data_IF_645039759828
#
_entry.id   IF_645039759828
#
_cell.length_a   1.000
_cell.length_b   1.000
_cell.length_c   1.000
_cell.angle_alpha   90.00
_cell.angle_beta   90.00
_cell.angle_gamma   90.00
#
_symmetry.space_group_name_H-M   'P 1'
#
loop_
_entity.id
_entity.type
_entity.pdbx_description
1 polymer ?
#
# COMPACT_ATOMS: atom_id res chain seq x y z
N UNK A 1 -40.07 35.04 27.31
CA UNK A 1 -39.67 34.74 25.64
C UNK A 1 -38.08 35.14 25.36
N UNK A 2 -37.38 34.12 24.72
CA UNK A 2 -35.64 34.51 24.55
C UNK A 2 -35.97 33.51 23.60
N UNK A 3 -35.60 34.65 22.21
CA UNK A 3 -35.18 34.21 20.77
C UNK A 3 -34.57 33.54 20.94
N UNK A 4 -34.38 32.54 20.08
CA UNK A 4 -33.18 31.39 19.74
C UNK A 4 -32.67 32.27 18.29
N UNK A 5 -31.08 32.36 18.79
CA UNK A 5 -29.40 32.94 18.13
C UNK A 5 -29.19 32.03 17.18
N UNK A 6 -29.76 32.64 15.61
CA UNK A 6 -29.69 31.65 14.53
C UNK A 6 -28.14 32.22 14.34
N UNK A 7 -27.67 30.53 14.76
CA UNK A 7 -26.47 29.90 14.31
C UNK A 7 -26.08 29.88 12.64
N UNK A 8 -25.86 31.21 12.41
CA UNK A 8 -25.31 31.09 10.89
C UNK A 8 -24.29 29.43 10.78
N UNK A 9 -24.16 29.18 9.42
CA UNK A 9 -23.30 28.21 9.44
C UNK A 9 -21.69 28.52 8.93
N UNK A 10 -20.75 27.71 9.20
CA UNK A 10 -18.93 28.23 9.44
C UNK A 10 -19.47 28.53 8.11
N UNK A 11 -18.86 29.80 7.18
CA UNK A 11 -18.43 30.32 5.59
C UNK A 11 -17.12 29.05 5.23
N UNK A 12 -18.02 28.26 4.23
CA UNK A 12 -16.82 26.79 3.75
C UNK A 12 -15.94 28.45 3.26
N UNK A 13 -15.19 28.72 3.50
CA UNK A 13 -14.17 29.23 2.55
C UNK A 13 -13.70 28.58 1.30
N UNK A 14 -13.64 29.30 -0.17
CA UNK A 14 -13.93 28.49 -1.33
C UNK A 14 -12.70 28.01 -1.24
N UNK A 15 -12.24 26.83 -1.72
CA UNK A 15 -11.09 26.21 -1.43
C UNK A 15 -10.20 27.08 -3.20
N UNK A 16 -8.93 27.19 -3.06
CA UNK A 16 -8.28 27.77 -4.37
C UNK A 16 -8.68 26.83 -5.59
N UNK A 17 -8.51 27.44 -6.69
CA UNK A 17 -8.52 26.60 -7.90
C UNK A 17 -8.15 25.55 -7.91
N UNK A 18 -6.84 25.12 -8.06
CA UNK A 18 -5.68 24.65 -7.91
C UNK A 18 -6.37 23.37 -7.22
N UNK A 19 -6.31 23.16 -5.57
CA UNK A 19 -7.13 22.07 -4.83
C UNK A 19 -8.88 21.90 -5.58
N UNK A 20 -8.96 22.45 -6.84
CA UNK A 20 -10.30 21.65 -7.86
C UNK A 20 -9.79 20.88 -8.56
N UNK A 21 -8.58 20.81 -8.76
CA UNK A 21 -7.85 19.84 -10.14
C UNK A 21 -7.37 18.52 -9.17
N UNK A 22 -7.98 17.04 -9.57
CA UNK A 22 -7.99 16.22 -9.26
C UNK A 22 -6.01 15.89 -8.65
N UNK A 23 -5.52 15.18 -7.89
CA UNK A 23 -3.98 15.01 -7.80
C UNK A 23 -3.38 13.75 -9.02
N UNK A 24 -4.38 13.27 -9.39
CA UNK A 24 -3.93 12.38 -10.46
C UNK A 24 -3.44 13.64 -11.86
N UNK A 25 -4.52 14.06 -12.44
CA UNK A 25 -4.33 15.50 -13.26
C UNK A 25 -3.63 16.47 -12.77
N UNK A 26 -2.97 16.80 -11.68
CA UNK A 26 -2.07 17.80 -11.18
C UNK A 26 -0.68 16.52 -11.71
N UNK A 27 -0.61 15.62 -11.64
CA UNK A 27 0.88 14.47 -11.36
C UNK A 27 1.08 14.73 -13.16
N UNK A 28 -0.04 14.12 -14.01
CA UNK A 28 0.02 14.49 -15.34
C UNK A 28 0.23 15.48 -16.25
N UNK A 29 -0.13 16.47 -15.20
CA UNK A 29 0.38 18.12 -16.53
C UNK A 29 1.81 17.93 -15.69
N UNK A 30 2.35 17.78 -14.21
CA UNK A 30 4.05 17.86 -13.80
C UNK A 30 4.57 17.21 -14.69
N UNK A 31 3.92 15.86 -14.98
CA UNK A 31 4.45 15.12 -16.07
C UNK A 31 5.16 15.57 -17.68
N UNK A 32 3.87 16.09 -18.17
CA UNK A 32 4.61 16.46 -19.25
C UNK A 32 5.40 18.39 -19.47
N UNK A 33 5.35 18.81 -18.45
CA UNK A 33 6.10 19.92 -18.25
C UNK A 33 7.61 19.40 -17.81
N UNK A 34 7.50 18.68 -17.35
CA UNK A 34 9.15 17.92 -16.96
C UNK A 34 10.14 17.17 -18.06
N UNK A 35 9.08 16.64 -18.52
CA UNK A 35 9.02 16.42 -20.00
C UNK A 35 10.09 17.17 -21.06
N UNK A 36 9.61 18.24 -20.93
CA UNK A 36 9.63 19.16 -21.88
C UNK A 36 10.70 20.48 -21.19
N UNK A 37 10.87 20.76 -20.08
CA UNK A 37 11.39 20.84 -19.17
C UNK A 37 13.25 20.72 -19.72
N UNK A 38 13.02 19.54 -19.58
CA UNK A 38 14.08 18.06 -19.79
C UNK A 38 14.48 18.13 -20.95
N UNK A 39 13.88 18.00 -21.40
CA UNK A 39 14.33 18.29 -23.37
C UNK A 39 15.00 19.24 -23.41
N UNK A 40 14.74 20.35 -23.29
CA UNK A 40 15.22 22.07 -23.31
C UNK A 40 16.29 21.91 -22.43
N UNK A 41 16.77 21.56 -21.48
CA UNK A 41 18.06 21.38 -20.76
C UNK A 41 19.04 19.82 -20.97
N UNK A 42 18.35 19.29 -22.06
CA UNK A 42 20.01 18.34 -22.24
C UNK A 42 19.34 17.21 -23.20
N UNK A 43 18.31 16.20 -22.56
CA UNK A 43 17.28 15.34 -23.11
C UNK A 43 18.73 14.16 -23.51
N UNK A 44 19.52 14.00 -22.28
CA UNK A 44 20.72 12.68 -21.77
C UNK A 44 21.75 13.40 -21.87
N UNK A 45 21.90 14.65 -22.77
CA UNK A 45 23.15 15.32 -22.71
C UNK A 45 23.08 16.57 -22.85
N UNK A 46 23.52 16.76 -21.35
CA UNK A 46 23.36 18.29 -20.59
C UNK A 46 24.29 19.11 -20.38
N UNK A 47 24.26 20.43 -20.98
CA UNK A 47 25.14 21.73 -20.84
C UNK A 47 26.13 21.58 -19.42
N UNK A 48 27.84 21.26 -19.35
CA UNK A 48 28.03 21.61 -18.12
C UNK A 48 27.12 22.94 -17.17
N UNK A 49 27.36 23.89 -18.07
CA UNK A 49 26.48 25.01 -17.49
C UNK A 49 25.16 24.94 -16.54
N UNK A 50 24.57 24.01 -17.09
CA UNK A 50 23.19 23.79 -16.59
C UNK A 50 22.87 22.60 -15.31
N UNK A 51 24.53 21.98 -14.75
CA UNK A 51 24.60 21.24 -14.03
C UNK A 51 24.02 21.29 -12.86
N UNK A 52 24.28 22.54 -12.19
CA UNK A 52 23.73 22.67 -10.90
C UNK A 52 21.89 23.28 -10.96
N UNK A 53 21.81 23.60 -11.96
CA UNK A 53 20.26 23.94 -11.88
C UNK A 53 19.30 22.27 -12.16
N UNK A 54 20.37 21.71 -13.37
CA UNK A 54 19.26 19.99 -12.78
C UNK A 54 19.55 19.31 -12.02
N UNK A 55 20.56 19.89 -10.80
CA UNK A 55 20.56 19.14 -9.44
C UNK A 55 19.17 19.32 -8.63
N UNK A 56 19.52 20.76 -8.43
CA UNK A 56 18.76 21.70 -7.75
C UNK A 56 17.09 20.92 -8.18
N UNK A 57 16.54 20.74 -9.40
CA UNK A 57 14.99 20.47 -9.97
C UNK A 57 14.74 19.18 -8.83
N UNK A 58 15.80 18.41 -8.21
CA UNK A 58 15.30 17.42 -7.70
C UNK A 58 14.53 17.55 -6.04
N UNK A 59 15.56 18.52 -6.08
CA UNK A 59 14.97 19.45 -4.04
C UNK A 59 13.63 18.87 -3.61
N UNK A 60 12.48 19.17 -4.82
CA UNK A 60 11.38 18.70 -4.31
C UNK A 60 11.22 17.37 -3.68
N UNK A 61 11.52 16.64 -4.52
CA UNK A 61 11.05 15.32 -4.72
C UNK A 61 12.16 14.73 -3.14
N UNK A 62 13.26 14.97 -3.31
CA UNK A 62 14.11 14.93 -2.08
C UNK A 62 13.65 15.16 -0.93
N UNK A 63 12.67 15.88 -0.48
CA UNK A 63 12.29 16.60 0.14
C UNK A 63 10.57 16.12 0.81
N UNK A 64 9.98 15.61 0.00
CA UNK A 64 8.50 14.83 0.05
C UNK A 64 9.33 13.77 0.56
N UNK A 65 10.31 12.74 -0.55
CA UNK A 65 10.93 10.92 0.12
C UNK A 65 11.09 11.23 1.74
N UNK A 66 12.16 13.07 2.05
CA UNK A 66 12.30 12.42 3.61
C UNK A 66 10.97 12.79 4.19
N UNK A 67 10.06 13.16 4.45
CA UNK A 67 8.76 13.39 4.94
C UNK A 67 8.36 12.53 4.60
N UNK A 68 7.72 11.41 3.86
CA UNK A 68 7.26 10.23 3.70
C UNK A 68 8.26 9.64 4.47
N UNK A 69 9.68 9.33 4.58
CA UNK A 69 10.50 8.37 5.24
C UNK A 69 9.92 8.29 6.77
N UNK A 70 9.66 9.95 7.09
CA UNK A 70 9.80 10.36 8.77
C UNK A 70 7.85 9.91 9.26
N UNK A 71 7.70 9.91 8.47
CA UNK A 71 5.87 9.55 8.76
C UNK A 71 5.89 8.29 8.49
N UNK A 72 6.42 7.18 7.84
CA UNK A 72 6.38 6.04 7.62
C UNK A 72 6.31 4.99 9.20
N UNK A 73 7.37 5.22 10.01
CA UNK A 73 7.28 4.48 11.40
C UNK A 73 6.23 4.66 12.14
N UNK A 74 5.98 6.15 12.38
CA UNK A 74 4.87 6.37 13.32
C UNK A 74 3.16 6.16 12.84
N UNK A 75 3.51 5.91 11.30
CA UNK A 75 2.35 5.74 10.42
C UNK A 75 1.71 4.27 11.07
N UNK A 76 2.95 3.39 10.96
CA UNK A 76 2.74 1.84 11.15
C UNK A 76 2.13 1.77 12.17
N UNK A 77 2.87 1.62 13.37
CA UNK A 77 2.52 1.89 15.19
C UNK A 77 1.23 2.26 14.94
N UNK A 78 0.63 3.18 14.51
CA UNK A 78 -0.45 3.82 15.01
C UNK A 78 -1.68 3.20 14.08
N UNK A 79 -1.74 3.00 12.89
CA UNK A 79 -2.20 2.00 12.39
C UNK A 79 -2.40 0.76 12.61
N UNK A 80 -1.73 -0.18 12.99
CA UNK A 80 -1.47 -1.03 13.38
C UNK A 80 -2.20 -1.68 14.75
N UNK A 81 -2.01 -0.14 15.93
CA UNK A 81 -2.53 -0.50 17.21
C UNK A 81 -3.80 -0.15 17.48
N UNK A 82 -4.66 0.91 15.90
CA UNK A 82 -5.89 1.45 15.44
C UNK A 82 -6.61 0.28 15.20
N UNK A 83 -6.01 -0.27 14.34
CA UNK A 83 -6.98 -1.51 14.02
C UNK A 83 -7.06 -2.94 14.28
N UNK A 84 -6.20 -3.35 15.29
CA UNK A 84 -6.32 -4.33 15.93
C UNK A 84 -7.59 -3.96 17.37
N UNK A 85 -7.22 -2.26 17.91
CA UNK A 85 -8.05 -1.83 19.20
C UNK A 85 -9.12 -1.49 17.95
N UNK A 86 -9.89 -1.27 16.96
CA UNK A 86 -11.47 -0.99 16.53
C UNK A 86 -11.95 -2.45 15.61
N UNK A 87 -11.05 -3.07 15.23
CA UNK A 87 -11.42 -4.21 14.72
C UNK A 87 -12.15 -5.35 15.75
N UNK A 88 -13.49 -5.62 15.48
CA UNK A 88 -13.82 -6.87 15.97
C UNK A 88 -14.09 -8.00 15.63
N UNK A 89 -13.00 -9.21 15.90
CA UNK A 89 -13.02 -10.39 14.75
C UNK A 89 -13.26 -11.72 15.86
N UNK A 90 -14.54 -12.48 15.95
CA UNK A 90 -14.53 -13.46 16.32
C UNK A 90 -13.73 -14.34 16.51
N UNK A 91 -13.85 -15.15 17.75
CA UNK A 91 -12.65 -15.95 18.21
C UNK A 91 -12.41 -17.15 17.10
N UNK A 92 -13.44 -18.17 16.70
CA UNK A 92 -12.87 -19.01 15.57
C UNK A 92 -12.87 -19.07 14.03
N UNK A 93 -13.83 -17.91 13.69
CA UNK A 93 -13.59 -17.49 12.57
C UNK A 93 -12.71 -16.43 12.17
N UNK A 94 -11.80 -15.50 13.28
CA UNK A 94 -10.73 -15.00 13.31
C UNK A 94 -9.50 -15.31 12.61
N UNK A 95 -9.14 -16.98 13.51
CA UNK A 95 -8.37 -17.47 12.95
C UNK A 95 -8.38 -18.16 11.57
N UNK A 96 -9.25 -18.32 11.08
CA UNK A 96 -9.71 -19.11 9.40
C UNK A 96 -9.56 -17.66 8.51
N UNK A 97 -9.79 -16.36 9.41
CA UNK A 97 -9.99 -15.33 8.40
C UNK A 97 -8.29 -14.73 8.08
N UNK A 98 -7.79 -14.61 9.48
CA UNK A 98 -6.73 -14.20 9.82
C UNK A 98 -5.51 -15.47 8.67
N UNK A 99 -5.37 -16.70 8.64
CA UNK A 99 -5.22 -17.19 7.16
C UNK A 99 -5.38 -17.43 6.36
N UNK A 100 -6.78 -16.97 6.11
CA UNK A 100 -6.79 -16.50 4.59
C UNK A 100 -6.04 -15.56 4.19
N UNK A 101 -5.97 -14.23 4.27
CA UNK A 101 -5.27 -13.00 4.22
C UNK A 101 -4.24 -13.40 4.35
N UNK A 102 -3.00 -13.86 5.19
CA UNK A 102 -1.48 -13.92 4.95
C UNK A 102 -1.39 -14.62 4.19
N UNK A 103 -2.19 -16.06 3.61
CA UNK A 103 -1.93 -17.01 2.44
C UNK A 103 -2.34 -16.22 1.43
N UNK A 104 -2.88 -15.59 0.95
CA UNK A 104 -3.35 -14.64 0.12
C UNK A 104 -2.15 -13.45 -0.18
N UNK A 105 -1.95 -12.51 0.48
CA UNK A 105 -1.04 -11.81 0.84
C UNK A 105 0.41 -12.11 0.39
N UNK A 106 0.58 -13.50 1.25
CA UNK A 106 2.11 -14.12 0.72
C UNK A 106 1.95 -14.53 -0.24
N UNK A 107 1.27 -15.23 -1.29
CA UNK A 107 1.18 -15.84 -2.63
C UNK A 107 0.96 -14.71 -3.50
N UNK A 108 0.60 -13.18 -3.36
CA UNK A 108 0.51 -11.85 -3.90
C UNK A 108 2.20 -11.66 -4.37
N UNK A 109 2.89 -11.51 -2.96
CA UNK A 109 4.77 -11.23 -3.32
C UNK A 109 5.24 -12.13 -4.05
N UNK A 110 4.85 -13.58 -3.80
CA UNK A 110 5.40 -14.46 -4.52
C UNK A 110 5.21 -14.68 -5.65
N UNK A 111 3.91 -14.27 -6.22
CA UNK A 111 3.89 -13.88 -7.90
C UNK A 111 4.50 -12.76 -8.13
N UNK A 112 4.66 -11.84 -7.54
CA UNK A 112 5.32 -10.41 -7.97
C UNK A 112 6.58 -10.98 -7.57
N UNK A 113 7.36 -11.31 -7.16
CA UNK A 113 8.69 -12.00 -6.90
C UNK A 113 9.01 -12.51 -8.10
N UNK A 114 8.44 -13.86 -8.53
CA UNK A 114 8.59 -14.29 -9.65
C UNK A 114 8.50 -13.89 -10.90
N UNK A 115 7.39 -12.88 -11.18
CA UNK A 115 7.46 -12.02 -12.25
C UNK A 115 8.49 -11.39 -12.39
N UNK A 116 8.87 -10.47 -11.44
CA UNK A 116 10.33 -9.44 -11.87
C UNK A 116 11.49 -10.40 -11.84
N UNK A 117 11.38 -11.23 -11.28
CA UNK A 117 13.00 -12.43 -11.68
C UNK A 117 12.69 -13.13 -12.97
N UNK A 118 11.76 -13.11 -13.19
CA UNK A 118 11.31 -13.81 -15.00
C UNK A 118 11.17 -12.49 -15.86
N UNK A 119 11.02 -11.48 -16.03
CA UNK A 119 11.32 -10.63 -16.77
C UNK A 119 11.95 -9.72 -16.68
N UNK A 120 12.54 -9.31 -15.37
CA UNK A 120 13.42 -8.42 -15.45
C UNK A 120 13.28 -7.14 -15.77
N UNK A 121 12.72 -6.50 -15.45
CA UNK A 121 11.96 -5.13 -15.88
C UNK A 121 13.22 -4.34 -16.14
N UNK A 122 13.68 -4.10 -14.62
CA UNK A 122 14.73 -3.22 -14.25
C UNK A 122 15.92 -2.95 -15.39
N UNK A 123 16.12 -4.25 -16.05
CA UNK A 123 17.63 -4.59 -17.14
C UNK A 123 16.80 -4.28 -18.71
N UNK A 124 15.51 -3.60 -18.69
CA UNK A 124 15.28 -3.15 -19.90
C UNK A 124 15.64 -1.22 -20.36
N UNK A 125 16.34 -1.46 -21.27
CA UNK A 125 16.90 0.23 -21.82
C UNK A 125 18.28 -0.14 -21.67
N UNK A 126 19.44 -0.53 -21.36
CA UNK A 126 20.09 -0.48 -20.24
C UNK A 126 21.02 0.66 -19.57
N UNK A 127 20.30 0.67 -18.41
CA UNK A 127 19.94 1.88 -17.68
C UNK A 127 21.19 1.08 -16.75
N UNK A 128 22.34 1.01 -16.76
CA UNK A 128 22.97 0.54 -15.72
C UNK A 128 23.97 2.01 -14.85
N UNK A 129 22.87 2.54 -14.10
CA UNK A 129 23.14 3.89 -13.00
C UNK A 129 23.82 3.41 -12.44
N UNK A 130 25.49 3.39 -12.78
CA UNK A 130 27.03 2.87 -11.79
C UNK A 130 26.52 3.33 -10.13
N UNK A 131 25.59 3.24 -9.75
CA UNK A 131 25.61 3.79 -8.03
C UNK A 131 26.62 2.59 -7.19
N UNK A 132 28.01 3.41 -7.20
CA UNK A 132 28.99 3.03 -5.86
C UNK A 132 28.11 2.36 -4.80
N UNK A 133 27.13 2.48 -4.59
CA UNK A 133 26.15 1.77 -3.58
C UNK A 133 26.05 0.21 -3.27
N UNK A 134 26.90 -0.75 -3.13
CA UNK A 134 26.97 -1.92 -2.50
C UNK A 134 25.82 -2.19 -1.90
N UNK A 135 24.86 -2.88 -2.24
CA UNK A 135 23.95 -3.74 -1.16
C UNK A 135 24.84 -4.72 -0.44
N UNK A 136 24.71 -4.82 1.10
CA UNK A 136 26.17 -5.34 1.84
C UNK A 136 24.87 -7.26 1.75
N UNK A 137 25.49 -7.89 0.77
CA UNK A 137 25.06 -9.40 0.84
C UNK A 137 24.95 -9.94 1.97
N UNK A 138 23.67 -9.94 2.92
CA UNK A 138 23.39 -10.82 3.90
C UNK A 138 22.90 -12.06 3.54
N UNK A 139 23.67 -12.78 4.31
CA UNK A 139 23.65 -14.38 3.91
C UNK A 139 22.71 -14.59 5.14
N UNK A 140 21.11 -15.73 4.37
CA UNK A 140 20.40 -16.09 5.13
C UNK A 140 20.70 -16.61 6.54
N UNK A 141 20.61 -16.38 7.53
CA UNK A 141 20.40 -16.39 8.61
C UNK A 141 19.46 -15.93 9.35
N UNK A 142 18.30 -17.30 9.42
CA UNK A 142 16.92 -17.46 10.34
C UNK A 142 17.24 -16.88 11.50
N UNK A 143 17.89 -17.38 12.08
CA UNK A 143 17.94 -17.20 13.33
C UNK A 143 18.73 -15.65 13.89
N UNK A 144 19.62 -15.16 12.73
CA UNK A 144 20.04 -13.67 12.88
C UNK A 144 18.83 -12.96 12.91
N UNK A 145 18.05 -13.33 12.17
CA UNK A 145 16.74 -12.70 11.46
C UNK A 145 15.53 -12.35 12.63
N UNK A 146 15.51 -13.41 13.37
CA UNK A 146 14.75 -14.24 14.39
C UNK A 146 15.11 -13.16 15.95
N UNK A 147 16.62 -13.09 16.09
CA UNK A 147 16.97 -12.36 17.41
C UNK A 147 16.84 -11.33 17.13
N UNK A 148 17.01 -10.88 15.52
CA UNK A 148 16.80 -8.77 14.99
C UNK A 148 15.54 -8.39 15.32
N UNK A 149 14.30 -9.69 15.14
CA UNK A 149 13.02 -9.15 14.87
C UNK A 149 12.70 -8.55 16.56
N UNK A 150 13.58 -8.71 17.71
CA UNK A 150 13.30 -8.41 18.81
C UNK A 150 13.89 -7.51 19.27
N UNK A 151 13.13 -6.13 19.71
CA UNK A 151 13.85 -5.05 19.95
C UNK A 151 14.52 -5.11 21.09
N UNK A 152 15.89 -4.11 21.17
CA UNK A 152 16.30 -4.22 22.82
C UNK A 152 15.71 -2.98 23.38
N UNK A 153 15.46 -2.27 22.82
CA UNK A 153 14.55 -1.01 23.76
C UNK A 153 12.99 -0.43 22.43
N UNK A 154 12.11 -0.29 23.25
CA UNK A 154 10.81 -0.15 22.63
C UNK A 154 10.73 0.97 21.51
N UNK A 155 11.63 2.34 21.76
CA UNK A 155 11.73 3.33 21.03
C UNK A 155 12.85 3.16 19.81
N UNK A 156 13.89 2.70 20.21
CA UNK A 156 14.48 1.98 19.60
C UNK A 156 14.21 2.04 18.01
N UNK A 157 13.30 1.20 17.72
CA UNK A 157 12.54 1.06 16.11
C UNK A 157 12.16 2.22 15.30
N UNK A 158 11.40 3.06 16.37
CA UNK A 158 11.17 4.59 15.61
C UNK A 158 12.58 5.19 15.26
N UNK A 159 13.17 5.47 16.10
CA UNK A 159 14.09 6.09 15.75
C UNK A 159 15.44 5.48 14.77
N UNK A 160 15.45 4.02 14.48
CA UNK A 160 16.40 3.38 13.56
C UNK A 160 15.49 3.05 12.07
N UNK A 161 13.87 3.78 12.50
CA UNK A 161 13.49 3.12 10.93
C UNK A 161 13.65 1.63 10.43
N UNK A 162 13.41 0.64 11.89
CA UNK A 162 13.79 -0.90 11.66
C UNK A 162 11.99 -1.22 11.55
N UNK A 163 11.57 -1.45 10.77
CA UNK A 163 10.51 -2.08 10.31
C UNK A 163 9.59 -3.13 11.11
N UNK A 164 10.47 -3.94 10.82
CA UNK A 164 9.99 -5.66 11.42
C UNK A 164 9.97 -5.62 13.32
N UNK A 165 11.01 -4.79 13.81
CA UNK A 165 10.98 -5.06 15.23
C UNK A 165 9.34 -3.30 15.76
N UNK A 166 9.26 -2.47 14.43
CA UNK A 166 8.58 -2.00 15.11
C UNK A 166 7.32 -2.63 15.21
N UNK A 167 7.01 -3.48 14.08
CA UNK A 167 5.35 -4.47 13.75
C UNK A 167 5.58 -5.39 15.07
N UNK A 168 6.76 -5.65 15.12
CA UNK A 168 6.86 -6.88 16.64
C UNK A 168 5.83 -5.81 17.63
N UNK A 169 6.36 -4.47 17.95
CA UNK A 169 6.26 -3.72 19.55
C UNK A 169 4.65 -3.48 18.84
N UNK A 170 4.30 -3.02 17.48
CA UNK A 170 2.76 -2.56 17.31
C UNK A 170 1.78 -4.50 17.74
N UNK A 171 2.39 -4.91 17.46
CA UNK A 171 1.51 -6.31 17.24
C UNK A 171 1.03 -6.62 18.67
N UNK A 172 2.95 -6.36 19.45
CA UNK A 172 2.52 -7.25 21.08
C UNK A 172 1.44 -5.78 21.67
N UNK A 173 1.82 -4.56 21.99
CA UNK A 173 0.89 -3.94 22.18
C UNK A 173 -0.92 -3.84 22.11
N UNK A 174 -0.91 -4.38 20.75
CA UNK A 174 -1.94 -4.17 20.18
C UNK A 174 -2.92 -5.20 20.48
N UNK A 175 -2.10 -6.44 20.60
CA UNK A 175 -3.29 -7.93 21.19
C UNK A 175 -3.22 -7.19 22.27
N UNK A 176 -2.46 -7.12 23.00
CA UNK A 176 -2.71 -7.03 24.68
C UNK A 176 -3.81 -5.93 24.82
N UNK A 177 -3.94 -4.55 24.23
CA UNK A 177 -4.90 -3.49 24.47
C UNK A 177 -6.02 -4.20 24.46
N UNK A 178 -5.85 -4.53 22.83
CA UNK A 178 -7.47 -5.74 22.46
C UNK A 178 -7.59 -6.51 23.58
N UNK A 179 -6.82 -7.43 24.39
CA UNK A 179 -7.48 -8.10 25.37
C UNK A 179 -8.20 -7.50 26.43
N UNK A 180 -7.40 -6.41 27.30
CA UNK A 180 -7.51 -5.46 27.82
C UNK A 180 -8.89 -5.08 28.34
N UNK A 181 -9.19 -4.39 26.33
CA UNK A 181 -10.42 -4.08 26.10
C UNK A 181 -11.83 -5.12 26.40
N UNK A 182 -11.28 -5.94 25.47
CA UNK A 182 -12.60 -7.04 25.72
C UNK A 182 -12.97 -7.47 27.28
N UNK A 183 -11.49 -8.01 28.13
CA UNK A 183 -11.82 -7.91 29.67
C UNK A 183 -12.74 -6.50 30.48
N UNK A 184 -12.11 -5.31 30.13
CA UNK A 184 -13.35 -4.23 30.20
C UNK A 184 -14.79 -4.30 29.94
N UNK A 185 -15.25 -4.62 28.59
CA UNK A 185 -16.18 -4.98 28.36
C UNK A 185 -17.05 -5.73 28.84
N UNK A 186 -16.30 -6.95 29.12
CA UNK A 186 -16.70 -8.26 29.91
C UNK A 186 -17.17 -8.11 31.30
N UNK A 187 -16.72 -7.03 32.19
CA UNK A 187 -16.75 -6.49 33.09
C UNK A 187 -17.49 -4.93 33.26
N UNK A 188 -18.15 -4.68 32.01
CA UNK A 188 -19.10 -3.63 32.03
C UNK A 188 -18.73 -2.35 32.27
N UNK A 189 -16.89 -2.21 31.72
CA UNK A 189 -15.93 -0.82 32.26
C UNK A 189 -15.57 -0.18 31.05
N UNK A 190 -15.60 0.73 31.40
CA UNK A 190 -15.42 1.94 29.70
C UNK A 190 -13.47 2.55 30.03
N UNK A 191 -13.13 1.81 30.82
CA UNK A 191 -11.43 2.69 30.94
C UNK A 191 -10.85 2.17 30.01
N UNK A 192 -11.08 1.72 28.68
CA UNK A 192 -10.04 1.36 27.33
C UNK A 192 -10.38 2.49 26.47
N UNK A 193 -11.70 3.37 26.40
CA UNK A 193 -12.02 4.31 25.74
C UNK A 193 -10.84 5.65 25.22
N UNK A 194 -10.11 6.20 26.70
CA UNK A 194 -10.03 7.22 26.24
C UNK A 194 -8.33 6.49 25.45
N UNK A 195 -7.94 5.23 25.57
CA UNK A 195 -6.71 4.97 25.09
C UNK A 195 -7.15 4.90 23.31
N UNK A 196 -8.25 4.28 23.14
CA UNK A 196 -8.61 3.68 21.87
C UNK A 196 -9.04 5.39 21.24
N UNK A 197 -9.29 6.24 22.04
CA UNK A 197 -9.73 7.46 21.48
C UNK A 197 -8.23 8.30 21.41
N UNK A 198 -6.96 7.99 21.90
CA UNK A 198 -6.02 9.03 21.97
C UNK A 198 -5.55 8.25 20.84
N UNK A 199 -5.20 6.57 20.69
CA UNK A 199 -4.54 6.03 19.08
C UNK A 199 -5.68 6.33 18.39
N UNK A 200 -6.82 6.52 17.93
CA UNK A 200 -7.96 7.21 17.26
C UNK A 200 -7.14 8.73 16.62
N UNK A 201 -7.38 9.63 17.14
CA UNK A 201 -6.31 11.23 16.90
C UNK A 201 -5.35 10.78 16.44
N UNK A 202 -4.20 10.11 17.44
CA UNK A 202 -3.19 10.09 16.48
C UNK A 202 -2.78 9.43 15.06
N UNK A 203 -3.70 8.29 14.92
CA UNK A 203 -3.71 8.10 13.35
C UNK A 203 -4.38 8.83 12.35
N UNK A 204 -5.95 9.39 12.39
CA UNK A 204 -6.01 10.77 11.73
C UNK A 204 -4.95 11.92 11.52
N UNK A 205 -4.18 12.07 12.77
CA UNK A 205 -3.34 13.16 12.82
C UNK A 205 -1.97 12.84 11.72
N UNK A 206 -1.54 12.04 12.12
CA UNK A 206 -0.64 11.10 11.50
C UNK A 206 -1.17 11.01 9.41
N UNK A 207 -2.05 11.06 9.62
CA UNK A 207 -2.67 10.67 8.15
C UNK A 207 -3.17 11.92 7.02
N UNK A 208 -3.35 13.09 8.25
CA UNK A 208 -3.51 14.33 7.82
C UNK A 208 -2.48 15.20 7.30
N UNK A 209 -1.13 14.80 8.18
CA UNK A 209 0.02 15.42 7.38
C UNK A 209 0.53 14.60 6.05
N UNK A 210 0.47 13.01 6.51
CA UNK A 210 0.85 12.55 5.36
C UNK A 210 0.26 12.61 3.94
N UNK A 211 -1.18 13.55 3.86
CA UNK A 211 -1.83 13.84 2.74
C UNK A 211 -1.34 15.14 2.29
N UNK A 212 -0.89 16.05 3.46
CA UNK A 212 -0.31 17.19 3.03
C UNK A 212 1.04 17.02 2.54
N UNK A 213 1.90 15.93 2.34
CA UNK A 213 3.15 15.28 2.18
C UNK A 213 2.73 15.28 0.47
N UNK A 214 1.53 14.23 0.49
CA UNK A 214 1.37 13.87 -0.53
C UNK A 214 0.80 14.73 -1.81
N UNK A 215 0.32 16.13 -1.56
CA UNK A 215 -0.45 17.36 -1.96
C UNK A 215 1.23 17.81 -2.76
N UNK A 216 2.19 17.18 -2.67
CA UNK A 216 3.64 18.25 -2.75
C UNK A 216 4.21 17.15 -3.80
N UNK A 217 3.68 15.43 -3.80
CA UNK A 217 3.65 14.88 -4.81
C UNK A 217 4.64 15.51 -6.30
N UNK A 218 3.00 16.05 -7.19
CA UNK A 218 3.18 17.01 -8.45
C UNK A 218 4.60 17.76 -8.60
N UNK A 219 5.24 18.40 -7.45
CA UNK A 219 6.28 19.06 -7.39
C UNK A 219 7.52 18.18 -7.18
N UNK A 220 7.23 17.16 -6.96
CA UNK A 220 8.74 16.04 -7.14
C UNK A 220 8.80 15.30 -8.38
N UNK A 221 7.25 14.71 -8.93
CA UNK A 221 7.59 14.20 -10.01
C UNK A 221 7.95 15.16 -11.00
N UNK A 222 7.33 16.45 -10.72
CA UNK A 222 8.41 17.49 -12.10
C UNK A 222 9.91 17.17 -11.73
N UNK A 223 10.24 17.51 -10.54
CA UNK A 223 11.47 17.68 -10.00
C UNK A 223 12.49 16.38 -10.96
N UNK A 224 12.45 15.56 -10.97
CA UNK A 224 12.35 14.09 -10.63
C UNK A 224 12.56 14.00 -12.36
N UNK A 225 11.70 13.98 -12.86
CA UNK A 225 11.27 13.54 -14.08
C UNK A 225 11.93 14.39 -14.96
N UNK A 226 12.05 15.86 -14.99
CA UNK A 226 12.86 16.68 -15.78
C UNK A 226 14.54 16.58 -15.30
N UNK A 227 14.99 16.50 -14.28
CA UNK A 227 16.32 16.01 -13.72
C UNK A 227 16.55 14.82 -14.98
N UNK A 228 16.09 13.33 -14.67
CA UNK A 228 16.07 12.20 -15.32
C UNK A 228 16.30 12.77 -16.91
N UNK A 229 15.59 13.52 -17.72
CA UNK A 229 15.22 13.41 -18.67
C UNK A 229 16.29 14.26 -19.32
N UNK A 230 17.03 15.34 -18.60
CA UNK A 230 18.10 16.55 -19.09
C UNK A 230 19.25 15.19 -18.68
N UNK A 231 19.75 14.43 -17.93
CA UNK A 231 20.80 14.24 -17.86
C UNK A 231 20.71 12.71 -18.48
N UNK A 232 19.77 11.98 -18.61
CA UNK A 232 20.11 10.49 -18.72
C UNK A 232 18.03 10.04 -20.06
N UNK A 233 18.19 11.10 -20.62
CA UNK A 233 17.11 10.74 -21.47
C UNK A 233 16.52 10.04 -21.18
N UNK A 234 15.67 8.79 -21.94
CA UNK A 234 14.54 8.51 -22.67
C UNK A 234 14.42 7.27 -21.88
N UNK A 235 15.89 6.87 -21.80
CA UNK A 235 16.44 5.20 -21.40
C UNK A 235 15.42 4.91 -20.01
N UNK A 236 15.65 5.69 -18.74
CA UNK A 236 14.70 5.19 -17.93
C UNK A 236 13.13 4.67 -17.51
N UNK A 237 12.95 5.85 -18.58
CA UNK A 237 11.28 5.58 -19.09
C UNK A 237 11.20 4.29 -20.30
N UNK A 238 12.00 3.65 -20.76
CA UNK A 238 11.87 2.17 -21.17
C UNK A 238 11.67 1.00 -20.39
N UNK A 239 12.43 1.18 -19.25
CA UNK A 239 12.32 0.39 -18.03
C UNK A 239 11.57 0.29 -17.20
N UNK A 240 10.93 1.49 -17.35
CA UNK A 240 9.52 1.98 -16.41
C UNK A 240 8.04 1.23 -17.10
N UNK A 241 8.59 1.59 -18.28
CA UNK A 241 7.11 1.40 -19.33
C UNK A 241 7.07 -0.63 -19.15
N UNK A 242 8.48 -1.45 -19.15
CA UNK A 242 8.45 -2.52 -18.80
C UNK A 242 7.88 -3.13 -17.40
N UNK A 243 8.50 -2.32 -16.66
CA UNK A 243 8.00 -2.11 -14.83
C UNK A 243 6.45 -2.46 -15.22
N UNK A 244 5.63 -1.12 -15.70
CA UNK A 244 4.44 -1.43 -15.69
C UNK A 244 3.66 -2.77 -16.35
N UNK A 245 4.27 -3.02 -17.30
CA UNK A 245 3.88 -4.39 -18.03
C UNK A 245 4.02 -5.51 -16.94
N UNK A 246 5.17 -5.69 -16.42
CA UNK A 246 5.69 -6.56 -15.25
C UNK A 246 4.57 -6.62 -14.02
N UNK A 247 3.90 -5.60 -13.83
CA UNK A 247 3.04 -5.33 -12.57
C UNK A 247 1.55 -5.70 -12.96
N UNK A 248 1.33 -5.48 -14.41
CA UNK A 248 0.15 -5.77 -14.75
C UNK A 248 -0.01 -7.29 -15.23
N UNK A 249 0.81 -8.03 -15.80
CA UNK A 249 0.52 -9.37 -15.77
C UNK A 249 1.07 -9.80 -14.00
N UNK A 250 1.68 -9.04 -13.29
CA UNK A 250 1.50 -10.08 -12.02
C UNK A 250 0.31 -9.72 -11.24
N UNK A 251 -0.41 -8.79 -11.36
CA UNK A 251 -1.36 -8.44 -10.83
C UNK A 251 -2.50 -9.59 -11.31
N UNK A 252 -3.16 -9.71 -12.87
CA UNK A 252 -3.52 -10.61 -13.66
C UNK A 252 -3.58 -11.77 -12.94
N UNK A 253 -2.28 -12.38 -12.69
CA UNK A 253 -1.88 -13.80 -12.46
C UNK A 253 -2.36 -13.93 -10.96
N UNK A 254 -2.37 -12.80 -9.81
CA UNK A 254 -3.28 -12.74 -8.58
C UNK A 254 -4.57 -13.13 -8.75
N UNK A 255 -4.90 -12.34 -9.60
CA UNK A 255 -6.84 -12.19 -9.90
C UNK A 255 -6.77 -13.63 -10.72
N UNK A 256 -6.27 -14.28 -11.21
CA UNK A 256 -6.29 -16.04 -11.72
C UNK A 256 -6.00 -16.91 -10.55
N UNK A 257 -5.61 -16.63 -9.77
CA UNK A 257 -5.35 -16.80 -8.67
C UNK A 257 -6.66 -17.28 -7.53
N UNK A 258 -7.15 -16.09 -7.29
CA UNK A 258 -8.49 -16.12 -6.71
C UNK A 258 -9.18 -16.42 -7.52
N UNK A 259 -9.23 -16.20 -8.68
CA UNK A 259 -10.46 -17.09 -9.39
C UNK A 259 -10.53 -18.99 -9.61
N UNK A 260 -9.27 -19.15 -9.42
CA UNK A 260 -9.26 -21.00 -8.96
C UNK A 260 -9.24 -21.02 -7.39
N UNK A 261 -9.00 -20.15 -6.69
CA UNK A 261 -9.93 -20.52 -5.26
C UNK A 261 -10.70 -20.38 -5.12
N UNK A 262 -11.21 -19.46 -5.42
CA UNK A 262 -13.28 -19.09 -5.71
C UNK A 262 -13.79 -20.30 -5.67
N UNK A 263 -12.64 -21.16 -7.21
CA UNK A 263 -13.86 -22.37 -7.77
C UNK A 263 -13.76 -23.49 -7.13
N UNK A 264 -12.89 -23.54 -5.96
CA UNK A 264 -12.39 -24.81 -5.80
C UNK A 264 -12.52 -24.90 -4.46
N UNK A 265 -12.98 -23.78 -3.78
CA UNK A 265 -12.88 -23.92 -2.34
C UNK A 265 -14.30 -22.73 -1.65
N UNK A 266 -15.50 -22.74 -2.74
CA UNK A 266 -16.50 -22.16 -2.33
C UNK A 266 -17.57 -22.54 -3.47
N UNK A 267 -19.00 -22.48 -3.12
CA UNK A 267 -19.86 -22.85 -4.05
C UNK A 267 -20.44 -21.38 -5.43
N UNK A 268 -19.43 -20.70 -4.79
CA UNK A 268 -19.41 -19.41 -6.06
C UNK A 268 -19.05 -20.12 -7.27
N UNK A 269 -19.63 -19.62 -8.26
CA UNK A 269 -18.90 -19.61 -9.57
C UNK A 269 -17.88 -18.39 -10.07
N UNK A 270 -17.01 -18.86 -10.91
CA UNK A 270 -16.00 -17.57 -10.54
C UNK A 270 -16.54 -16.08 -11.80
N UNK A 271 -17.16 -16.43 -12.27
CA UNK A 271 -18.21 -15.73 -13.48
C UNK A 271 -19.60 -15.13 -12.91
N UNK A 272 -19.77 -15.51 -11.80
CA UNK A 272 -20.92 -14.97 -10.95
C UNK A 272 -20.14 -14.19 -10.06
N UNK A 273 -19.13 -14.61 -9.13
CA UNK A 273 -17.91 -13.81 -8.88
C UNK A 273 -17.48 -12.18 -9.41
N UNK A 274 -16.92 -12.30 -10.55
CA UNK A 274 -16.62 -11.15 -11.15
C UNK A 274 -17.86 -10.46 -11.76
N UNK A 275 -18.82 -11.01 -12.35
CA UNK A 275 -20.03 -10.28 -12.37
C UNK A 275 -20.66 -9.65 -11.36
N UNK A 276 -20.77 -10.51 -10.53
CA UNK A 276 -21.75 -9.63 -9.18
C UNK A 276 -20.74 -8.95 -8.28
N UNK A 277 -18.83 -9.06 -9.20
CA UNK A 277 -18.16 -7.80 -8.11
C UNK A 277 -17.59 -6.45 -8.86
N UNK A 278 -18.35 -6.47 -10.27
CA UNK A 278 -17.99 -5.52 -11.06
C UNK A 278 -17.80 -4.48 -10.33
N UNK A 279 -18.81 -3.96 -10.02
CA UNK A 279 -19.47 -2.60 -9.34
C UNK A 279 -18.22 -2.02 -8.00
N UNK A 280 -17.93 -3.15 -7.32
CA UNK A 280 -17.30 -3.19 -6.13
C UNK A 280 -15.63 -2.98 -6.93
N UNK A 281 -15.39 -3.63 -8.14
CA UNK A 281 -13.73 -3.78 -8.49
C UNK A 281 -13.83 -2.16 -9.32
N UNK A 282 -14.83 -1.83 -9.82
CA UNK A 282 -14.83 -0.78 -10.85
C UNK A 282 -14.79 0.83 -9.89
N UNK A 283 -15.45 0.61 -8.57
CA UNK A 283 -15.62 1.56 -7.70
C UNK A 283 -14.17 1.66 -7.06
N UNK A 284 -13.40 0.63 -6.27
CA UNK A 284 -12.04 0.79 -6.08
C UNK A 284 -11.17 1.04 -7.29
N UNK A 285 -10.95 0.66 -8.46
CA UNK A 285 -9.91 1.68 -9.81
C UNK A 285 -10.28 2.91 -10.16
N UNK A 286 -11.60 3.12 -9.78
CA UNK A 286 -11.81 5.05 -9.62
C UNK A 286 -11.50 5.84 -8.85
N UNK A 287 -11.76 4.97 -7.56
CA UNK A 287 -10.97 6.04 -6.14
C UNK A 287 -10.09 5.78 -5.83
N UNK A 288 -9.51 4.58 -5.91
CA UNK A 288 -7.60 3.95 -5.51
C UNK A 288 -8.02 4.13 -3.91
N UNK A 289 -9.21 3.33 -3.44
CA UNK A 289 -8.95 3.38 -1.91
C UNK A 289 -10.24 2.22 -1.57
N UNK A 290 -9.64 1.41 -0.96
CA UNK A 290 -10.48 0.00 -0.29
C UNK A 290 -11.47 -0.14 0.27
N UNK A 291 -11.50 1.29 1.33
CA UNK A 291 -11.95 2.18 2.23
C UNK A 291 -13.13 2.80 1.57
N UNK A 292 -13.39 3.39 0.77
CA UNK A 292 -14.12 4.03 -0.21
C UNK A 292 -15.32 2.89 -1.04
N UNK A 293 -14.65 2.04 -1.29
CA UNK A 293 -15.28 0.56 -1.97
C UNK A 293 -15.95 -0.27 -1.21
N UNK A 294 -15.42 -0.24 0.30
CA UNK A 294 -15.63 -1.28 1.32
C UNK A 294 -17.45 -1.09 1.20
N UNK A 295 -18.36 -0.21 1.46
CA UNK A 295 -19.64 -0.16 1.47
C UNK A 295 -20.17 -0.84 -0.05
N UNK A 296 -20.08 -0.78 -1.10
CA UNK A 296 -20.26 -1.40 -2.03
C UNK A 296 -19.71 -2.57 -2.61
N UNK A 297 -18.96 -3.33 -1.91
CA UNK A 297 -17.82 -4.30 -1.55
C UNK A 297 -19.16 -5.28 -1.01
N UNK A 298 -19.52 -4.57 0.24
CA UNK A 298 -20.04 -5.73 1.05
C UNK A 298 -21.50 -5.58 0.60
N UNK A 299 -22.44 -4.45 -0.10
CA UNK A 299 -23.60 -4.84 -0.54
C UNK A 299 -23.36 -5.86 -1.78
N UNK A 300 -22.75 -5.76 -2.84
CA UNK A 300 -22.35 -6.66 -3.63
C UNK A 300 -22.37 -7.88 -3.78
N UNK A 301 -21.42 -8.45 -2.39
CA UNK A 301 -21.22 -9.43 -1.93
C UNK A 301 -22.64 -10.36 -1.18
N UNK A 302 -23.60 -9.21 -1.07
CA UNK A 302 -25.09 -9.80 -0.19
C UNK A 302 -25.93 -10.01 -1.58
N UNK A 303 -26.17 -8.79 -2.54
CA UNK A 303 -26.93 -8.66 -3.42
C UNK A 303 -27.13 -9.25 -4.44
N UNK A 304 -25.51 -9.34 -4.72
CA UNK A 304 -25.64 -9.75 -6.41
C UNK A 304 -24.81 -11.41 -6.43
N UNK A 305 -23.65 -11.56 -5.21
CA UNK A 305 -22.88 -12.73 -5.08
C UNK A 305 -23.94 -13.40 -4.46
N UNK A 306 -24.81 -12.85 -3.59
CA UNK A 306 -25.21 -13.91 -2.83
C UNK A 306 -24.93 -14.66 -1.56
N UNK A 307 -23.90 -14.28 -0.71
CA UNK A 307 -23.22 -14.46 0.48
C UNK A 307 -24.28 -14.56 1.74
N UNK A 308 -23.49 -15.01 2.74
CA UNK A 308 -24.31 -14.47 4.23
C UNK A 308 -23.39 -13.46 4.38
N UNK A 309 -24.37 -12.76 5.00
CA UNK A 309 -23.94 -11.35 5.76
C UNK A 309 -22.45 -11.28 6.46
N UNK A 310 -23.15 -12.31 7.67
CA UNK A 310 -21.84 -12.49 8.44
C UNK A 310 -20.48 -12.90 7.59
N UNK A 311 -20.58 -13.48 6.45
CA UNK A 311 -19.33 -13.63 5.49
C UNK A 311 -19.00 -12.40 4.48
N UNK A 312 -19.51 -11.91 3.95
CA UNK A 312 -19.24 -10.52 3.45
C UNK A 312 -19.11 -9.64 4.47
N UNK A 313 -19.44 -9.97 5.68
CA UNK A 313 -18.78 -8.37 6.32
C UNK A 313 -17.40 -8.41 7.03
N UNK A 314 -17.25 -9.82 7.31
CA UNK A 314 -15.57 -10.52 7.60
C UNK A 314 -14.63 -10.13 6.45
N UNK A 315 -14.82 -10.64 5.44
CA UNK A 315 -14.24 -10.16 4.20
C UNK A 315 -13.97 -8.88 3.57
N UNK A 316 -15.47 -8.21 3.55
CA UNK A 316 -14.99 -6.87 3.41
C UNK A 316 -15.08 -5.59 3.83
N UNK A 317 -15.55 -5.70 5.43
CA UNK A 317 -15.23 -4.64 6.18
C UNK A 317 -14.21 -4.74 7.33
N UNK A 318 -14.23 -6.20 7.60
CA UNK A 318 -12.65 -6.46 8.67
C UNK A 318 -11.40 -6.64 7.86
N UNK A 319 -11.33 -7.83 6.33
CA UNK A 319 -10.74 -8.47 5.81
C UNK A 319 -9.85 -7.06 5.13
N UNK A 320 -10.90 -6.29 3.91
CA UNK A 320 -10.26 -4.68 3.83
C UNK A 320 -8.90 -3.47 4.48
N UNK A 321 -9.38 -4.06 6.17
CA UNK A 321 -8.43 -3.33 7.00
C UNK A 321 -6.82 -4.02 7.16
N UNK A 322 -7.04 -5.45 6.56
CA UNK A 322 -6.17 -6.04 6.50
C UNK A 322 -5.18 -6.91 5.49
N UNK A 323 -5.69 -6.65 4.42
CA UNK A 323 -5.88 -7.13 2.75
C UNK A 323 -5.45 -6.17 1.75
N UNK A 324 -3.89 -5.76 1.62
CA UNK A 324 -3.76 -4.89 0.87
C UNK A 324 -2.14 -5.82 -0.59
N UNK A 325 -3.12 -6.94 -0.64
CA UNK A 325 -2.45 -8.16 -1.26
C UNK A 325 -1.76 -7.41 -2.87
N UNK A 326 -2.53 -6.44 -3.56
CA UNK A 326 -2.08 -5.88 -4.76
C UNK A 326 -0.74 -4.75 -4.56
N UNK A 327 -1.28 -4.36 -3.17
CA UNK A 327 0.40 -3.50 -2.69
C UNK A 327 1.42 -4.10 -2.37
N UNK A 328 0.96 -5.31 -1.75
CA UNK A 328 2.22 -5.91 -1.50
C UNK A 328 3.21 -6.47 -2.52
N UNK A 329 2.30 -7.03 -3.30
CA UNK A 329 2.74 -7.54 -4.59
C UNK A 329 3.91 -6.02 -5.35
N UNK A 330 2.95 -5.39 -5.37
CA UNK A 330 3.63 -3.81 -6.08
C UNK A 330 4.97 -3.62 -5.23
N UNK A 331 5.04 -3.80 -4.01
CA UNK A 331 6.32 -3.13 -2.90
C UNK A 331 7.31 -4.29 -3.31
N UNK A 332 6.94 -5.42 -3.48
CA UNK A 332 7.76 -6.39 -3.97
C UNK A 332 8.56 -6.60 -5.22
N UNK A 333 7.75 -6.51 -5.82
CA UNK A 333 7.96 -5.82 -7.35
C UNK A 333 8.67 -4.73 -7.54
N UNK A 334 8.24 -3.64 -7.19
CA UNK A 334 9.42 -2.39 -6.93
C UNK A 334 11.02 -2.59 -5.89
N UNK A 335 11.15 -3.23 -5.19
CA UNK A 335 12.42 -3.50 -4.72
C UNK A 335 13.05 -4.27 -5.57
N UNK A 336 12.53 -5.31 -6.50
CA UNK A 336 13.79 -6.15 -7.49
C UNK A 336 13.74 -5.23 -8.61
N UNK A 337 12.95 -4.51 -9.37
CA UNK A 337 12.80 -3.27 -10.06
C UNK A 337 13.90 -2.14 -9.79
N UNK A 338 14.31 -1.87 -8.48
CA UNK A 338 15.28 -1.04 -8.67
C UNK A 338 16.69 -1.38 -8.35
N UNK A 339 16.64 -2.75 -7.51
CA UNK A 339 18.00 -3.39 -7.82
C UNK A 339 18.40 -3.84 -9.03
N UNK A 340 17.41 -3.88 -9.85
CA UNK A 340 17.97 -4.33 -11.09
C UNK A 340 18.46 -3.23 -12.16
N UNK A 341 17.54 -2.60 -11.74
CA UNK A 341 17.95 -0.66 -12.62
C UNK A 341 19.45 -0.40 -12.02
N UNK A 342 19.70 -0.40 -10.85
CA UNK A 342 20.94 0.08 -10.19
C UNK A 342 21.94 -0.97 -10.20
N UNK A 343 21.93 -2.22 -11.35
CA UNK A 343 22.95 -3.39 -11.67
C UNK A 343 22.94 -4.27 -9.94
N UNK A 344 22.29 -4.27 -9.67
CA UNK A 344 22.25 -4.92 -8.30
C UNK A 344 21.36 -6.39 -8.16
N UNK A 345 22.18 -7.52 -7.38
CA UNK A 345 20.69 -8.73 -7.32
C UNK A 345 20.56 -8.74 -6.31
N UNK A 346 19.46 -8.55 -5.44
CA UNK A 346 18.55 -9.06 -3.97
C UNK A 346 18.83 -10.80 -4.11
N UNK A 347 19.68 -11.11 -3.01
CA UNK A 347 20.54 -12.34 -3.09
C UNK A 347 18.88 -12.59 -2.51
N UNK A 348 18.87 -14.32 -2.40
CA UNK A 348 17.51 -15.31 -1.90
C UNK A 348 17.27 -14.67 -0.32
N UNK A 349 18.17 -14.29 0.58
CA UNK A 349 18.29 -13.50 1.86
C UNK A 349 17.02 -12.73 1.76
N UNK A 350 17.49 -11.32 1.09
CA UNK A 350 16.93 -10.28 0.79
C UNK A 350 15.98 -10.35 0.47
N UNK A 351 15.43 -11.33 -0.53
CA UNK A 351 13.84 -11.56 -1.03
C UNK A 351 13.35 -11.74 -0.14
N UNK A 352 13.40 -12.84 0.75
CA UNK A 352 12.82 -13.04 2.39
C UNK A 352 12.56 -12.14 2.79
N UNK A 353 13.49 -11.15 2.90
CA UNK A 353 13.37 -9.84 3.95
C UNK A 353 12.41 -9.12 3.33
N UNK A 354 12.16 -8.73 1.58
CA UNK A 354 10.98 -7.72 0.94
C UNK A 354 9.53 -8.76 1.57
N UNK A 355 9.81 -9.83 1.33
CA UNK A 355 8.36 -10.55 1.61
C UNK A 355 7.86 -10.63 2.96
N UNK A 356 8.80 -10.59 4.13
CA UNK A 356 8.01 -10.39 5.27
C UNK A 356 8.09 -9.26 5.65
N UNK A 357 8.91 -7.97 5.40
CA UNK A 357 8.82 -6.52 5.32
C UNK A 357 7.30 -6.17 4.58
N UNK A 358 7.33 -6.62 3.60
CA UNK A 358 5.85 -6.15 2.52
C UNK A 358 4.73 -6.96 3.35
N UNK A 359 4.71 -8.05 3.47
CA UNK A 359 3.42 -8.85 4.25
C UNK A 359 2.94 -7.30 5.28
N UNK A 360 4.45 -7.16 6.38
CA UNK A 360 4.06 -6.43 7.42
C UNK A 360 3.59 -4.55 6.60
N UNK A 361 4.11 -4.43 6.42
CA UNK A 361 4.12 -3.14 5.70
C UNK A 361 2.72 -2.63 4.93
N UNK A 362 1.66 -3.89 4.56
CA UNK A 362 0.32 -3.96 3.56
C UNK A 362 -0.19 -4.06 5.27
N UNK A 363 0.08 -4.81 6.67
CA UNK A 363 -1.35 -4.63 7.31
C UNK A 363 -0.99 -3.00 7.65
N UNK A 364 0.15 -2.29 8.24
CA UNK A 364 0.36 -1.03 8.19
C UNK A 364 -0.36 0.11 7.18
N UNK A 365 -0.71 0.21 6.17
CA UNK A 365 -0.72 0.49 5.19
C UNK A 365 -2.44 0.66 5.14
N UNK A 366 -3.48 0.08 6.01
CA UNK A 366 -4.87 0.18 5.81
C UNK A 366 -5.56 1.11 5.40
N UNK A 367 -6.10 1.05 4.40
CA UNK A 367 -7.29 2.56 4.18
C UNK A 367 -6.64 3.81 4.18
N UNK A 368 -5.59 4.10 3.77
CA UNK A 368 -4.68 4.74 3.26
C UNK A 368 -4.73 5.50 2.52
N UNK A 369 -4.76 6.84 1.57
CA UNK A 369 -4.49 6.88 0.26
C UNK A 369 -3.20 6.98 -0.13
N UNK A 370 -2.56 6.33 -0.71
CA UNK A 370 -1.04 6.64 -1.78
C UNK A 370 -0.05 5.91 -0.62
N UNK A 371 -0.84 4.67 0.59
CA UNK A 371 0.50 4.11 1.77
C UNK A 371 1.20 3.47 0.86
N UNK A 372 1.32 3.02 0.04
CA UNK A 372 2.40 2.14 -0.87
C UNK A 372 3.46 2.74 -0.97
N UNK A 373 3.60 4.29 -1.31
CA UNK A 373 4.62 4.92 -1.66
C UNK A 373 5.40 5.12 0.07
N UNK A 374 4.77 5.38 1.02
CA UNK A 374 5.46 5.02 2.27
C UNK A 374 5.70 3.64 2.51
N UNK A 375 4.55 2.42 2.82
CA UNK A 375 5.74 1.63 2.85
C UNK A 375 6.59 0.61 1.58
N UNK A 376 6.54 1.17 0.40
CA UNK A 376 7.49 0.92 -0.27
C UNK A 376 8.79 1.50 0.08
N UNK A 377 9.31 2.81 0.78
CA UNK A 377 10.22 3.27 1.47
C UNK A 377 10.62 1.82 3.01
N UNK A 378 9.99 1.54 3.66
CA UNK A 378 10.39 0.74 4.71
C UNK A 378 10.74 -0.55 3.70
N UNK A 379 10.27 -1.04 2.93
CA UNK A 379 10.40 -2.45 2.32
C UNK A 379 12.21 -1.78 1.66
N UNK A 380 12.56 -0.73 0.88
CA UNK A 380 13.30 -0.39 0.28
C UNK A 380 14.84 -0.66 1.53
N UNK A 381 14.05 0.33 2.38
CA UNK A 381 15.26 0.76 3.72
C UNK A 381 15.89 -0.53 4.44
N UNK A 382 14.42 -1.78 4.03
CA UNK A 382 15.10 -3.42 5.08
C UNK A 382 15.91 -3.63 4.01
N UNK A 383 16.34 -3.79 3.20
CA UNK A 383 16.91 -4.43 2.04
C UNK A 383 18.51 -3.73 1.62
N UNK A 384 18.30 -2.17 2.07
CA UNK A 384 19.50 -0.82 1.95
C UNK A 384 19.50 -0.71 0.48
N UNK A 385 18.13 -0.92 -0.19
CA UNK A 385 18.14 0.39 -1.93
C UNK A 385 18.03 1.30 -1.15
N UNK A 386 18.49 2.35 -2.30
CA UNK A 386 18.50 4.07 -2.39
C UNK A 386 17.21 4.66 -2.25
N UNK A 387 16.26 4.63 -1.39
CA UNK A 387 14.56 5.28 -1.40
C UNK A 387 14.83 6.80 -2.41
N UNK A 388 15.68 7.14 -3.11
CA UNK A 388 15.77 7.89 -4.03
C UNK A 388 14.89 7.62 -5.27
N UNK A 389 14.49 6.44 -5.62
CA UNK A 389 14.17 5.90 -6.94
C UNK A 389 12.73 5.65 -6.53
N UNK A 390 12.37 5.61 -5.30
CA UNK A 390 10.80 6.19 -5.29
C UNK A 390 10.27 6.76 -6.03
N UNK A 391 11.31 8.02 -6.52
CA UNK A 391 10.36 9.13 -7.32
C UNK A 391 10.13 8.55 -8.66
N UNK A 392 10.90 8.14 -8.66
CA UNK A 392 10.85 7.24 -10.44
C UNK A 392 9.79 6.49 -10.35
N UNK A 393 9.60 5.67 -9.54
CA UNK A 393 7.80 5.03 -9.28
C UNK A 393 6.74 6.09 -9.15
N UNK A 394 7.12 6.77 -8.48
CA UNK A 394 6.21 7.90 -8.07
C UNK A 394 4.89 8.21 -9.66
N UNK A 395 6.11 8.49 -10.51
CA UNK A 395 5.44 8.83 -11.76
C UNK A 395 4.69 7.79 -12.32
N UNK A 396 4.18 6.70 -11.98
CA UNK A 396 3.37 5.87 -12.88
C UNK A 396 2.39 5.14 -11.45
N UNK A 397 2.80 5.38 -10.39
CA UNK A 397 2.28 5.08 -9.14
C UNK A 397 0.33 5.13 -9.47
N UNK A 398 0.21 6.45 -9.68
CA UNK A 398 -1.03 6.81 -9.77
C UNK A 398 -2.26 5.96 -10.66
N UNK A 399 -1.82 5.12 -11.68
CA UNK A 399 -1.71 4.52 -12.80
C UNK A 399 -1.85 3.00 -11.50
N UNK A 400 -0.99 2.90 -10.93
CA UNK A 400 -1.17 0.94 -10.61
C UNK A 400 -1.54 0.96 -9.53
N UNK A 401 -1.58 2.66 -8.70
CA UNK A 401 -2.29 1.88 -7.81
C UNK A 401 -3.96 1.87 -8.11
N UNK A 402 -4.67 2.16 -8.70
CA UNK A 402 -5.61 2.02 -9.21
C UNK A 402 -6.12 0.36 -9.58
N UNK A 403 -5.20 -0.22 -10.27
CA UNK A 403 -5.12 -1.44 -10.61
C UNK A 403 -4.78 -1.87 -9.31
N UNK A 404 -3.94 -2.05 -8.94
CA UNK A 404 -3.19 -2.68 -7.23
C UNK A 404 -4.76 -2.67 -6.48
N UNK A 405 -5.33 -1.44 -6.00
CA UNK A 405 -6.78 -1.22 -5.21
C UNK A 405 -7.99 -2.07 -5.74
N UNK A 406 -8.07 -2.59 -7.21
CA UNK A 406 -9.06 -3.47 -7.85
C UNK A 406 -8.39 -4.73 -7.23
N UNK A 407 -7.30 -5.06 -7.29
CA UNK A 407 -6.98 -6.48 -7.00
C UNK A 407 -6.77 -6.54 -5.79
N UNK A 408 -6.89 -5.50 -4.68
CA UNK A 408 -7.18 -5.97 -2.94
C UNK A 408 -8.94 -6.02 -2.83
N UNK A 409 -9.51 -5.09 -2.99
CA UNK A 409 -10.97 -5.73 -3.20
C UNK A 409 -11.22 -6.59 -3.56
N UNK A 410 -11.01 -7.37 -4.95
CA UNK A 410 -11.10 -8.62 -5.06
C UNK A 410 -10.42 -9.99 -4.24
N UNK A 411 -9.43 -9.21 -3.41
CA UNK A 411 -9.06 -10.04 -2.70
C UNK A 411 -9.54 -10.36 -1.50
N UNK A 412 -10.31 -9.32 -0.98
CA UNK A 412 -11.37 -9.14 -0.62
C UNK A 412 -12.35 -10.07 -0.07
N UNK A 413 -13.15 -9.61 -1.62
CA UNK A 413 -14.33 -10.77 -1.65
C UNK A 413 -14.10 -12.52 -1.94
N UNK A 414 -12.67 -12.21 -2.57
CA UNK A 414 -12.24 -13.80 -2.30
C UNK A 414 -12.60 -14.54 -0.76
N UNK A 415 -11.83 -13.87 -0.12
CA UNK A 415 -12.21 -13.93 1.28
C UNK A 415 -13.19 -14.46 2.08
N UNK A 416 -14.13 -13.10 1.65
CA UNK A 416 -16.01 -13.71 1.93
C UNK A 416 -16.39 -14.67 1.35
N UNK A 417 -16.21 -14.94 0.40
CA UNK A 417 -16.35 -16.01 -0.36
C UNK A 417 -15.50 -17.18 -0.13
N UNK A 418 -14.60 -17.16 0.83
CA UNK A 418 -13.86 -18.90 1.38
C UNK A 418 -14.67 -18.80 2.50
N UNK A 419 -14.63 -17.65 3.42
CA UNK A 419 -15.46 -18.24 4.80
C UNK A 419 -16.75 -18.46 4.47
N UNK A 420 -17.89 -18.09 3.54
CA UNK A 420 -19.18 -18.40 3.04
C UNK A 420 -19.21 -20.17 3.10
N UNK A 421 -17.91 -20.19 2.07
CA UNK A 421 -17.44 -21.99 2.13
C UNK A 421 -18.23 -22.91 1.22
N UNK A 422 -18.22 -24.21 1.43
CA UNK A 422 -19.09 -24.89 0.10
C UNK A 422 -20.15 -25.13 -0.27
N UNK A 423 -21.33 -24.77 0.71
CA UNK A 423 -22.86 -24.75 0.78
C UNK A 423 -23.37 -23.53 0.43
N UNK A 424 -24.29 -23.26 -0.76
CA UNK A 424 -24.95 -22.14 -0.87
C UNK A 424 -25.77 -21.84 0.47
N UNK A 425 -25.92 -21.04 0.75
CA UNK A 425 -27.55 -20.03 1.73
C UNK A 425 -28.58 -21.02 1.19
N UNK A 426 -28.98 -21.78 1.97
CA UNK A 426 -30.43 -22.21 1.77
C UNK A 426 -31.00 -20.96 2.40
N UNK A 427 -32.10 -20.50 1.40
CA UNK A 427 -32.74 -19.06 1.38
C UNK A 427 -34.65 -20.62 1.56
N UNK A 428 -34.84 -20.19 2.95
CA UNK A 428 -36.07 -20.78 3.00
C UNK A 428 -36.64 -19.98 2.51
N UNK A 429 -37.80 -20.21 1.73
CA UNK A 429 -38.55 -20.26 0.82
C UNK A 429 -39.44 -20.71 2.18
N UNK A 430 -39.74 -19.24 3.10
CA UNK A 430 -41.22 -19.65 3.71
C UNK A 430 -41.44 -18.16 3.93
N UNK A 431 -42.80 -17.33 3.33
CA UNK A 431 -43.96 -17.22 3.33
C UNK A 431 -44.38 -15.93 2.91
#
# INVERSE_FOLDING_TARGET
>A
MSHPESSTPPETRARPWWQRIPLTLQIVIALVIAISVGIVLGAGNPSPSNATLINNLAIPAELVLKALRALATPLILVAVLHTLMTTNIPGTTGRRLFVLLLTNTTVAILVGLFVANVLRPGTWGNVVTSTNTQITSQSLDPWGLLKDAVPEAVLKPLVDNNVIQLIVIALSFGIVLRGLKSEQIAQGKNGYQPIEDVIGILFEAVVRILNWVIALVPFAVFGIVAKTVAKEGFAPFQSLGAFIVAVLAALFLQACYYLTRVKFNSWVHPLKFLAGGSDAFLTAFSTSSSAAAMPVTFEVLQTKVGLRESSAALGALVGANFNNDGTALYEAMSALYISQLIGQHLSLGQQVIVILTSIFASVGAANIPNAGLVTMTLVFTSVGLPTQYIALLVTVDWFLDRCRTAINVMGDMTVSTLLDGKKPRIVDDEA
#
